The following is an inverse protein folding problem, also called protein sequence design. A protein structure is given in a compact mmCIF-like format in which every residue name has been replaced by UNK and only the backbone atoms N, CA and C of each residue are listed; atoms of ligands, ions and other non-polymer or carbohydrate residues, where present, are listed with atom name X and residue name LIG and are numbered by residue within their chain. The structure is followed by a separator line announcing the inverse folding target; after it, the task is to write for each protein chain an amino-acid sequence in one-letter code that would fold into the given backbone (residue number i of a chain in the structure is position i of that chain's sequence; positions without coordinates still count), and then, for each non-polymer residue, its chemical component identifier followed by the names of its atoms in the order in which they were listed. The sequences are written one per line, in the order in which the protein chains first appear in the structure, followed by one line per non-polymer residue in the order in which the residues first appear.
data_IF_551237808066
#
_entry.id   IF_551237808066
#
_cell.length_a   1.000
_cell.length_b   1.000
_cell.length_c   1.000
_cell.angle_alpha   90.00
_cell.angle_beta   90.00
_cell.angle_gamma   90.00
#
_symmetry.space_group_name_H-M   'P 1'
#
loop_
_entity.id
_entity.type
_entity.pdbx_description
1 polymer ?
#
# COMPACT_ATOMS: atom_id res chain seq x y z
N UNK A 1 0.15 14.60 -20.24
CA UNK A 1 0.91 14.70 -18.80
C UNK A 1 0.80 13.78 -17.91
N UNK A 2 2.21 12.94 -17.53
CA UNK A 2 2.36 12.42 -16.15
C UNK A 2 2.46 13.44 -14.91
N UNK A 3 2.28 12.60 -13.54
CA UNK A 3 2.13 13.99 -12.24
C UNK A 3 3.71 14.90 -12.77
N UNK A 4 4.57 13.76 -12.98
CA UNK A 4 5.91 14.55 -12.64
C UNK A 4 6.48 15.63 -13.77
N UNK A 5 5.78 15.81 -14.73
CA UNK A 5 5.92 16.53 -15.67
C UNK A 5 4.76 17.70 -15.84
N UNK A 6 3.86 17.47 -14.73
CA UNK A 6 2.85 18.41 -14.54
C UNK A 6 3.33 19.39 -13.39
N UNK A 7 4.21 18.28 -12.37
CA UNK A 7 5.00 19.10 -11.21
C UNK A 7 6.22 20.23 -11.76
N UNK A 8 6.82 19.51 -13.00
CA UNK A 8 7.61 20.94 -13.60
C UNK A 8 7.30 21.64 -14.44
N UNK A 9 5.84 21.35 -14.95
CA UNK A 9 5.36 22.57 -15.57
C UNK A 9 5.06 23.50 -15.23
N UNK A 10 4.51 23.30 -13.64
CA UNK A 10 4.43 24.28 -12.20
C UNK A 10 5.42 25.27 -11.60
N UNK A 11 6.42 24.79 -12.20
CA UNK A 11 7.68 25.41 -11.60
C UNK A 11 8.94 24.87 -10.94
N UNK A 12 8.06 23.37 -10.45
CA UNK A 12 9.58 22.77 -9.47
C UNK A 12 10.17 22.22 -10.38
N UNK A 13 11.20 22.05 -9.22
CA UNK A 13 12.57 21.88 -10.02
C UNK A 13 12.95 20.22 -9.95
N UNK A 14 13.37 19.46 -10.83
CA UNK A 14 13.56 18.12 -10.85
C UNK A 14 14.53 17.66 -9.53
N UNK A 15 15.55 18.41 -9.32
CA UNK A 15 16.25 17.60 -7.72
C UNK A 15 15.83 18.35 -6.62
N UNK A 16 14.86 18.92 -6.82
CA UNK A 16 13.93 19.58 -5.33
C UNK A 16 12.96 18.17 -5.05
N UNK A 17 11.99 17.48 -6.15
CA UNK A 17 10.82 16.53 -6.22
C UNK A 17 11.51 15.65 -5.32
N UNK A 18 10.59 14.96 -4.35
CA UNK A 18 11.00 14.02 -3.37
C UNK A 18 9.80 13.42 -3.02
N UNK A 19 8.99 12.03 -3.09
CA UNK A 19 8.22 11.04 -2.87
C UNK A 19 8.00 10.58 -2.10
N UNK A 20 6.37 10.47 -1.61
CA UNK A 20 6.08 9.55 -0.27
C UNK A 20 5.46 8.22 -1.07
N UNK A 21 5.74 7.15 -0.64
CA UNK A 21 5.10 5.96 -1.53
C UNK A 21 4.09 5.36 -0.38
N UNK A 22 3.09 5.76 -0.66
CA UNK A 22 1.75 4.25 0.58
C UNK A 22 0.90 3.98 -0.49
N UNK A 23 0.92 2.37 0.07
CA UNK A 23 -0.47 1.65 -0.68
C UNK A 23 0.34 0.34 -0.55
N UNK A 24 -0.48 -0.17 -2.15
CA UNK A 24 0.09 -1.89 -2.30
C UNK A 24 -0.25 -2.99 -1.06
N UNK A 25 -1.29 -2.22 -0.16
CA UNK A 25 -1.91 -2.97 0.56
C UNK A 25 -2.69 -4.49 -0.48
N UNK A 26 -2.72 -5.97 0.00
CA UNK A 26 -3.66 -6.79 -0.28
C UNK A 26 -4.48 -7.42 0.70
N UNK A 27 -5.85 -7.10 -0.39
CA UNK A 27 -6.97 -7.37 0.73
C UNK A 27 -7.21 -8.54 0.86
N UNK A 28 -7.05 -9.41 -0.67
CA UNK A 28 -6.90 -10.70 -0.53
C UNK A 28 -5.97 -11.77 -0.48
N UNK A 29 -6.66 -13.05 0.12
CA UNK A 29 -5.33 -14.01 0.19
C UNK A 29 -5.47 -14.92 -0.61
N UNK A 30 -6.10 -14.78 -1.92
CA UNK A 30 -6.18 -15.46 -2.76
C UNK A 30 -4.71 -15.73 -3.17
N UNK A 31 -3.83 -16.42 -3.56
CA UNK A 31 -2.78 -16.85 -4.06
C UNK A 31 -2.38 -17.20 -5.81
N UNK A 32 -3.68 -16.13 -5.83
CA UNK A 32 -3.41 -16.45 -7.82
C UNK A 32 -2.52 -14.90 -7.72
N UNK A 33 -1.05 -15.32 -8.71
CA UNK A 33 0.01 -14.41 -8.78
C UNK A 33 -0.67 -13.04 -9.74
N UNK A 34 -2.27 -13.29 -10.57
CA UNK A 34 -2.81 -12.30 -11.10
C UNK A 34 -3.11 -10.95 -9.85
N UNK A 35 -3.49 -11.36 -8.84
CA UNK A 35 -3.83 -10.43 -8.18
C UNK A 35 -3.15 -10.41 -6.92
N UNK A 36 -1.83 -10.56 -7.05
CA UNK A 36 -0.69 -9.40 -6.50
C UNK A 36 -0.73 -8.12 -7.00
N UNK A 37 -1.76 -7.28 -7.65
CA UNK A 37 -1.20 -6.32 -8.17
C UNK A 37 -0.40 -5.37 -7.04
N UNK A 38 -0.95 -5.14 -5.92
CA UNK A 38 -0.82 -4.50 -4.66
C UNK A 38 0.91 -4.27 -4.87
N UNK A 39 2.10 -5.09 -4.37
CA UNK A 39 2.97 -5.40 -4.39
C UNK A 39 3.89 -5.14 -5.76
N UNK A 40 3.09 -5.27 -7.48
CA UNK A 40 3.25 -5.27 -8.59
C UNK A 40 3.31 -3.91 -8.85
N UNK A 41 2.20 -2.87 -8.25
CA UNK A 41 2.05 -1.53 -8.24
C UNK A 41 3.20 -0.75 -7.24
N UNK A 42 3.70 -1.36 -6.30
CA UNK A 42 5.06 -0.88 -5.38
C UNK A 42 5.85 -0.48 -6.26
N UNK A 43 6.40 -2.33 -6.95
CA UNK A 43 7.94 -2.24 -7.15
C UNK A 43 7.84 -1.43 -8.57
N UNK A 44 6.05 -1.08 -9.51
CA UNK A 44 6.23 0.01 -10.60
C UNK A 44 6.98 1.57 -10.47
N UNK A 45 5.84 1.56 -9.22
CA UNK A 45 5.94 3.07 -8.63
C UNK A 45 7.66 3.47 -8.05
N UNK A 46 8.15 2.21 -7.41
CA UNK A 46 10.00 2.78 -7.18
C UNK A 46 10.91 2.69 -8.37
N UNK A 47 10.60 1.82 -9.62
CA UNK A 47 11.16 1.73 -10.62
C UNK A 47 11.20 3.16 -11.28
N UNK A 48 9.76 3.43 -11.84
CA UNK A 48 9.57 5.11 -12.21
C UNK A 48 10.49 5.90 -11.58
N UNK A 49 10.32 6.51 -10.05
CA UNK A 49 10.96 6.93 -9.04
C UNK A 49 12.60 6.65 -9.36
N UNK A 50 12.75 5.87 -9.34
CA UNK A 50 14.09 5.58 -9.31
C UNK A 50 14.74 6.37 -10.91
N UNK A 51 14.19 6.03 -11.85
CA UNK A 51 14.73 6.33 -13.41
C UNK A 51 14.45 8.01 -13.81
N UNK A 52 13.34 8.53 -12.71
CA UNK A 52 13.18 9.70 -12.69
C UNK A 52 14.19 10.81 -11.42
N UNK A 53 15.33 9.76 -10.71
CA UNK A 53 15.84 10.78 -9.59
C UNK A 53 15.55 10.80 -8.11
N UNK A 54 14.25 10.52 -8.19
CA UNK A 54 13.08 11.00 -6.98
C UNK A 54 13.35 10.31 -6.06
N UNK A 55 13.71 10.63 -4.69
CA UNK A 55 14.11 10.45 -3.49
C UNK A 55 13.15 10.07 -2.63
N UNK A 56 12.71 8.83 -1.97
CA UNK A 56 11.64 8.47 -1.48
C UNK A 56 11.86 8.72 0.09
N UNK A 57 11.29 9.87 0.69
CA UNK A 57 11.47 10.24 1.90
C UNK A 57 10.43 9.77 2.94
N UNK A 58 9.58 8.95 2.56
CA UNK A 58 8.71 8.23 3.56
C UNK A 58 8.27 6.94 3.03
N UNK A 59 7.66 5.53 3.28
CA UNK A 59 7.10 4.98 2.54
C UNK A 59 6.53 3.77 3.54
N UNK A 60 4.84 3.79 3.35
CA UNK A 60 4.03 2.63 4.11
C UNK A 60 3.44 1.56 2.83
N UNK A 61 3.91 0.70 2.38
CA UNK A 61 3.85 -0.13 1.11
C UNK A 61 2.93 -1.34 2.12
N UNK A 62 2.40 -2.19 1.10
CA UNK A 62 2.25 -3.70 1.37
C UNK A 62 1.39 -3.88 2.51
N UNK A 63 1.01 -4.74 3.41
CA UNK A 63 -0.06 -4.81 4.20
C UNK A 63 -1.20 -5.05 3.88
N UNK A 64 -1.88 -6.04 4.86
CA UNK A 64 -3.39 -6.86 4.45
C UNK A 64 -4.40 -6.07 5.09
N UNK A 65 -4.55 -4.68 4.97
CA UNK A 65 -5.78 -3.82 5.59
C UNK A 65 -6.14 -2.63 4.50
N UNK A 66 -7.04 -2.10 4.16
CA UNK A 66 -7.57 -1.03 3.49
C UNK A 66 -6.77 0.10 4.25
N UNK A 67 -6.13 1.20 3.79
CA UNK A 67 -5.78 2.68 4.23
C UNK A 67 -6.40 3.98 3.68
N UNK A 68 -6.97 4.66 4.00
CA UNK A 68 -7.14 5.97 3.81
C UNK A 68 -6.09 7.10 4.06
N UNK A 69 -5.42 7.39 2.61
CA UNK A 69 -4.66 8.65 3.15
C UNK A 69 -5.02 9.81 2.70
N UNK A 70 -4.34 10.75 3.97
CA UNK A 70 -4.38 12.30 3.69
C UNK A 70 -3.41 12.89 3.20
N UNK A 71 -2.76 13.34 2.37
CA UNK A 71 -1.48 14.36 2.31
C UNK A 71 -2.07 15.63 2.09
N UNK A 72 -1.39 16.19 2.98
CA UNK A 72 -1.18 17.93 3.29
C UNK A 72 -0.37 18.40 1.82
N UNK A 73 -0.83 19.18 1.13
CA UNK A 73 0.15 19.70 0.18
C UNK A 73 0.96 20.87 0.89
N UNK A 74 0.22 21.73 1.81
CA UNK A 74 1.54 23.13 2.17
C UNK A 74 2.38 22.55 2.95
N UNK A 75 2.98 21.41 3.62
CA UNK A 75 4.08 20.90 4.60
C UNK A 75 4.30 19.38 4.19
N UNK A 76 3.54 18.65 3.11
CA UNK A 76 3.97 17.62 2.90
C UNK A 76 3.90 16.39 3.76
N UNK A 77 2.89 16.93 4.65
CA UNK A 77 2.74 15.42 5.57
C UNK A 77 1.60 14.86 5.14
N UNK A 78 1.73 13.76 6.16
CA UNK A 78 0.61 12.33 5.62
C UNK A 78 0.36 11.92 7.16
N UNK A 79 -1.34 11.70 7.17
CA UNK A 79 -1.98 11.24 7.87
C UNK A 79 -2.47 10.06 6.81
N UNK A 80 -2.80 8.38 8.14
CA UNK A 80 -2.90 7.13 7.40
C UNK A 80 -3.87 6.86 8.60
N UNK A 81 -5.43 6.36 8.02
CA UNK A 81 -6.03 5.47 9.08
C UNK A 81 -6.17 4.26 8.34
N UNK A 82 -5.93 3.28 9.33
CA UNK A 82 -6.19 2.09 8.89
C UNK A 82 -7.42 1.34 9.00
N UNK A 83 -8.35 0.84 8.06
CA UNK A 83 -9.40 0.10 8.33
C UNK A 83 -9.17 -1.08 9.11
N UNK A 84 -10.29 -1.87 10.43
CA UNK A 84 -9.99 -2.75 10.72
C UNK A 84 -10.02 -3.76 9.90
N UNK A 85 -8.82 -5.06 9.81
CA UNK A 85 -9.37 -6.47 9.34
C UNK A 85 -10.89 -6.66 9.70
N UNK A 86 -11.24 -6.86 8.34
CA UNK A 86 -12.29 -7.89 8.83
C UNK A 86 -11.94 -9.54 8.32
N UNK A 87 -12.50 -9.67 9.33
CA UNK A 87 -12.37 -11.28 9.52
C UNK A 87 -12.83 -11.94 8.30
N UNK A 88 -11.80 -12.98 7.44
CA UNK A 88 -12.37 -13.49 6.96
C UNK A 88 -12.57 -14.84 7.01
N UNK A 89 -13.47 -15.52 6.73
CA UNK A 89 -13.55 -17.15 6.55
C UNK A 89 -12.89 -17.59 6.02
N UNK A 90 -13.01 -17.36 4.81
CA UNK A 90 -11.95 -18.11 3.84
C UNK A 90 -10.35 -17.20 3.66
N UNK A 91 -9.35 -17.98 4.50
CA UNK A 91 -8.03 -17.59 4.22
C UNK A 91 -7.81 -19.12 3.74
N UNK A 92 -7.04 -19.30 2.68
CA UNK A 92 -6.58 -20.76 2.21
C UNK A 92 -4.94 -21.12 3.07
N UNK A 93 -4.76 -20.14 4.09
CA UNK A 93 -3.82 -20.26 5.11
C UNK A 93 -4.03 -20.50 6.12
N UNK A 94 -5.34 -20.62 6.23
CA UNK A 94 -6.07 -20.55 8.05
C UNK A 94 -5.65 -22.87 8.17
N UNK A 95 -4.59 -22.91 9.14
CA UNK A 95 -4.59 -23.80 9.63
C UNK A 95 -5.84 -24.57 10.84
N UNK A 96 -6.76 -25.43 10.80
CA UNK A 96 -7.62 -25.73 11.48
C UNK A 96 -7.50 -26.46 13.19
N UNK A 97 -7.10 -25.28 13.55
CA UNK A 97 -6.79 -25.34 14.81
C UNK A 97 -6.09 -23.98 15.43
N UNK A 98 -5.88 -23.19 15.23
CA UNK A 98 -5.04 -21.73 15.07
C UNK A 98 -5.79 -20.56 14.74
N UNK A 99 -6.36 -19.79 16.08
CA UNK A 99 -7.49 -18.71 15.95
C UNK A 99 -6.79 -17.67 15.44
N UNK A 100 -5.32 -17.23 14.87
CA UNK A 100 -4.79 -16.57 14.24
C UNK A 100 -4.26 -17.02 12.99
N UNK A 101 -4.03 -16.43 11.98
CA UNK A 101 -3.23 -16.77 10.62
C UNK A 101 -1.94 -16.26 10.69
N UNK A 102 -1.02 -16.89 10.98
CA UNK A 102 1.00 -16.74 10.97
C UNK A 102 0.95 -15.41 9.77
N UNK A 103 0.41 -16.33 8.58
CA UNK A 103 1.23 -16.17 7.36
C UNK A 103 0.67 -14.66 6.80
N UNK A 104 -0.69 -14.39 7.21
CA UNK A 104 -1.48 -12.78 7.28
C UNK A 104 -2.21 -11.67 7.97
N UNK A 105 -1.90 -12.62 9.39
CA UNK A 105 -2.13 -12.31 10.59
C UNK A 105 -3.28 -11.76 10.27
N UNK A 106 -4.80 -12.86 10.24
CA UNK A 106 -5.92 -12.78 9.96
C UNK A 106 -6.52 -13.27 11.36
N UNK A 107 -7.78 -12.84 12.16
CA UNK A 107 -8.44 -13.78 13.13
C UNK A 107 -9.72 -14.48 12.56
N UNK A 108 -9.40 -15.50 13.05
CA UNK A 108 -10.67 -16.12 12.67
C UNK A 108 -12.30 -15.78 13.30
N UNK A 109 -13.09 -15.40 12.52
CA UNK A 109 -14.31 -15.11 13.47
C UNK A 109 -15.02 -16.29 13.11
N UNK A 110 -15.29 -17.14 14.19
CA UNK A 110 -15.81 -18.50 14.46
C UNK A 110 -17.27 -17.81 14.22
N UNK A 111 -18.77 -18.11 13.05
CA UNK A 111 -19.75 -18.36 12.85
C UNK A 111 -20.55 -18.30 13.91
N UNK A 112 -20.55 -17.20 14.94
CA UNK A 112 -21.57 -16.73 16.23
C UNK A 112 -21.23 -15.97 16.44
N UNK A 113 -22.04 -14.70 16.20
CA UNK A 113 -22.24 -13.43 16.50
C UNK A 113 -23.04 -12.15 15.11
#
# INVERSE_FOLDING_TARGET
PNQISGLLALGSKRYSLRAKLYGGGSLTCHNNDNYMTGSRNVKLALSVLEEEEITVVDAKVGGIVGRRIWFNIEDGSVSIKTHKAQARTQCPHYDPGVKSCTACGRERKTLAE
#
